data_IF_316193353764
#
_entry.id   IF_316193353764
#
_cell.length_a   1.000
_cell.length_b   1.000
_cell.length_c   1.000
_cell.angle_alpha   90.00
_cell.angle_beta   90.00
_cell.angle_gamma   90.00
#
_symmetry.space_group_name_H-M   'P 1'
#
loop_
_entity.id
_entity.type
_entity.pdbx_description
1 polymer ?
#
# COMPACT_ATOMS: atom_id res chain seq x y z
N UNK A 1 -32.12 9.94 32.10
CA UNK A 1 -30.61 10.96 31.04
C UNK A 1 -30.12 10.00 30.38
N UNK A 2 -30.18 8.56 30.17
CA UNK A 2 -29.14 8.04 29.51
C UNK A 2 -29.81 7.80 28.27
N UNK A 3 -31.73 7.77 27.98
CA UNK A 3 -31.69 7.55 26.53
C UNK A 3 -31.79 8.94 25.65
N UNK A 4 -31.29 9.89 26.33
CA UNK A 4 -31.51 11.27 25.54
C UNK A 4 -29.93 11.41 24.91
N UNK A 5 -28.87 10.53 25.28
CA UNK A 5 -27.47 11.01 24.83
C UNK A 5 -27.69 9.63 24.05
N UNK A 6 -28.03 8.57 24.23
CA UNK A 6 -27.69 7.55 23.11
C UNK A 6 -28.78 7.94 21.80
N UNK A 7 -29.96 9.11 21.86
CA UNK A 7 -30.57 9.33 20.85
C UNK A 7 -29.80 10.28 19.82
N UNK A 8 -29.26 11.16 20.66
CA UNK A 8 -28.20 12.43 20.03
C UNK A 8 -27.53 12.09 19.49
N UNK A 9 -26.50 10.92 20.14
CA UNK A 9 -25.17 10.05 19.48
C UNK A 9 -25.52 9.74 18.17
N UNK A 10 -26.91 8.69 17.95
CA UNK A 10 -27.17 8.22 16.70
C UNK A 10 -27.78 9.12 15.68
N UNK A 11 -28.21 9.95 15.94
CA UNK A 11 -28.50 11.57 15.00
C UNK A 11 -27.48 11.91 14.38
N UNK A 12 -26.24 12.15 15.47
CA UNK A 12 -25.17 12.82 14.81
C UNK A 12 -24.41 11.86 13.91
N UNK A 13 -24.18 10.68 14.16
CA UNK A 13 -23.88 9.62 13.18
C UNK A 13 -24.52 9.99 11.88
N UNK A 14 -25.81 9.25 11.78
CA UNK A 14 -26.60 9.48 10.36
C UNK A 14 -26.40 10.43 9.94
N UNK A 15 -26.64 11.87 10.52
CA UNK A 15 -26.29 13.00 9.96
C UNK A 15 -24.66 13.10 9.50
N UNK A 16 -23.78 12.65 9.84
CA UNK A 16 -22.23 12.55 9.46
C UNK A 16 -22.34 11.55 8.12
N UNK A 17 -22.97 10.55 8.31
CA UNK A 17 -22.88 9.67 7.23
C UNK A 17 -23.73 10.15 5.90
N UNK A 18 -24.87 11.11 6.21
CA UNK A 18 -25.23 11.59 4.89
C UNK A 18 -24.63 12.76 4.44
N UNK A 19 -23.66 13.41 5.13
CA UNK A 19 -23.17 14.63 4.68
C UNK A 19 -21.92 13.67 4.03
N UNK A 20 -21.36 12.38 4.44
CA UNK A 20 -20.30 11.61 3.90
C UNK A 20 -20.47 11.53 2.49
N UNK A 21 -22.07 10.82 2.22
CA UNK A 21 -22.47 10.41 1.08
C UNK A 21 -23.16 11.23 0.07
N UNK A 22 -23.43 12.33 0.40
CA UNK A 22 -23.72 13.78 0.04
C UNK A 22 -22.26 13.94 -1.10
N UNK A 23 -21.04 14.19 -0.06
CA UNK A 23 -19.91 14.57 -1.10
C UNK A 23 -19.21 13.70 -2.15
N UNK A 24 -19.56 12.66 -1.37
CA UNK A 24 -19.18 11.77 -2.47
C UNK A 24 -19.87 11.65 -3.83
N UNK A 25 -21.25 11.77 -3.66
CA UNK A 25 -22.07 11.88 -4.91
C UNK A 25 -21.76 13.04 -5.72
N UNK A 26 -21.43 14.27 -4.98
CA UNK A 26 -20.64 15.31 -6.13
C UNK A 26 -19.84 15.30 -6.50
N UNK A 27 -18.61 14.09 -6.34
CA UNK A 27 -17.64 13.87 -6.37
C UNK A 27 -17.46 13.13 -7.82
N UNK A 28 -18.54 12.31 -7.56
CA UNK A 28 -18.99 11.27 -8.92
C UNK A 28 -19.42 12.25 -10.20
N UNK A 29 -20.52 12.99 -9.39
CA UNK A 29 -21.23 13.95 -10.92
C UNK A 29 -20.04 14.78 -11.22
N UNK A 30 -19.43 15.05 -11.36
CA UNK A 30 -18.15 16.05 -11.46
C UNK A 30 -17.11 14.91 -12.41
N UNK A 31 -16.49 13.74 -11.94
CA UNK A 31 -15.47 12.68 -12.64
C UNK A 31 -16.88 12.36 -13.77
N UNK A 32 -17.95 11.99 -13.39
CA UNK A 32 -19.09 11.66 -14.59
C UNK A 32 -18.54 12.39 -15.65
N UNK A 33 -19.31 14.08 -15.46
CA UNK A 33 -18.78 14.98 -16.32
C UNK A 33 -17.68 15.44 -17.06
N UNK A 34 -16.84 14.90 -16.29
CA UNK A 34 -15.21 15.22 -17.06
C UNK A 34 -14.57 13.82 -17.76
N UNK A 35 -15.53 12.82 -17.84
CA UNK A 35 -15.38 11.44 -18.93
C UNK A 35 -15.99 11.55 -19.81
N UNK A 36 -17.06 12.49 -19.30
CA UNK A 36 -18.38 12.76 -20.45
C UNK A 36 -17.92 13.37 -21.82
N UNK A 37 -17.02 14.85 -21.14
CA UNK A 37 -16.28 15.43 -22.18
C UNK A 37 -15.16 14.86 -22.25
N UNK A 38 -14.37 14.05 -22.28
CA UNK A 38 -13.00 13.04 -22.60
C UNK A 38 -13.13 12.00 -23.96
N UNK A 39 -13.90 11.27 -23.52
CA UNK A 39 -15.12 10.82 -24.94
C UNK A 39 -15.45 11.01 -25.79
N UNK A 40 -16.17 12.39 -25.74
CA UNK A 40 -16.51 13.01 -27.05
C UNK A 40 -14.69 13.55 -27.76
N UNK A 41 -14.15 14.63 -26.75
CA UNK A 41 -12.79 14.77 -27.58
C UNK A 41 -12.19 13.49 -28.56
N UNK A 42 -11.99 12.53 -27.67
CA UNK A 42 -10.97 11.63 -27.62
C UNK A 42 -11.40 10.94 -29.18
N UNK A 43 -13.36 10.74 -29.00
CA UNK A 43 -14.26 10.12 -30.50
C UNK A 43 -13.56 11.13 -31.63
N UNK A 44 -13.81 12.59 -31.37
CA UNK A 44 -14.07 13.27 -32.29
C UNK A 44 -12.25 13.53 -33.12
N UNK A 45 -11.18 13.29 -32.35
CA UNK A 45 -9.97 13.14 -32.95
C UNK A 45 -9.36 12.21 -33.54
N UNK A 46 -10.67 10.55 -32.63
CA UNK A 46 -9.97 9.46 -33.73
C UNK A 46 -11.05 9.27 -35.33
N UNK A 47 -11.90 10.24 -35.22
CA UNK A 47 -12.93 10.13 -36.52
C UNK A 47 -12.47 11.15 -37.26
N UNK A 48 -11.41 12.05 -36.89
CA UNK A 48 -10.82 12.96 -37.60
C UNK A 48 -9.73 11.87 -38.09
N UNK A 49 -9.07 11.63 -37.55
CA UNK A 49 -7.65 10.88 -38.36
C UNK A 49 -7.51 9.29 -38.76
N UNK A 50 -8.97 8.69 -38.63
CA UNK A 50 -9.29 8.26 -39.33
C UNK A 50 -9.82 8.26 -40.76
N UNK A 51 -10.83 9.30 -40.95
CA UNK A 51 -10.77 10.35 -42.00
C UNK A 51 -9.88 10.67 -43.14
N UNK A 52 -8.87 10.90 -42.70
CA UNK A 52 -7.27 11.64 -43.05
C UNK A 52 -6.88 10.58 -43.52
N UNK A 53 -6.67 9.64 -42.78
CA UNK A 53 -6.05 7.79 -43.63
C UNK A 53 -6.79 7.75 -44.76
N UNK A 54 -8.30 7.48 -44.68
CA UNK A 54 -9.37 6.50 -45.46
C UNK A 54 -9.43 7.61 -46.79
N UNK A 55 -9.00 9.07 -46.81
CA UNK A 55 -8.97 9.58 -47.68
C UNK A 55 -7.71 9.70 -48.62
N UNK A 56 -6.77 8.78 -48.00
CA UNK A 56 -5.24 8.59 -48.76
C UNK A 56 -5.62 7.24 -49.90
N UNK A 57 -6.71 6.60 -49.40
CA UNK A 57 -7.38 5.38 -49.53
C UNK A 57 -8.54 5.51 -51.80
N UNK A 58 -8.62 6.72 -51.56
CA UNK A 58 -9.71 7.50 -52.40
C UNK A 58 -9.16 8.86 -53.21
N UNK A 59 -7.87 9.23 -53.14
CA UNK A 59 -8.02 10.45 -53.79
C UNK A 59 -7.29 10.47 -55.15
N UNK A 60 -8.63 10.61 -55.80
CA UNK A 60 -8.29 10.95 -57.74
C UNK A 60 -7.17 11.22 -58.19
N UNK A 61 -7.19 11.39 -59.33
CA UNK A 61 -6.90 11.48 -60.33
C UNK A 61 -5.84 10.79 -61.63
N UNK A 62 -6.32 9.77 -62.36
CA UNK A 62 -5.29 8.56 -63.41
C UNK A 62 -6.81 8.20 -63.77
N UNK A 63 -6.51 7.86 -65.34
CA UNK A 63 -7.07 7.29 -66.19
C UNK A 63 -8.40 5.69 -66.39
N UNK A 64 -9.30 5.58 -66.22
CA UNK A 64 -9.92 4.20 -65.62
C UNK A 64 -9.59 3.30 -66.46
N UNK A 65 -8.85 3.22 -67.21
CA UNK A 65 -8.55 1.94 -67.97
C UNK A 65 -7.24 1.68 -67.95
N UNK A 66 -6.20 2.55 -67.35
CA UNK A 66 -4.55 2.22 -67.43
C UNK A 66 -4.04 1.45 -66.05
N UNK A 67 -5.25 1.75 -64.56
CA UNK A 67 -4.63 1.79 -63.59
C UNK A 67 -4.46 0.09 -63.07
N UNK A 68 -5.70 -0.92 -64.10
CA UNK A 68 -6.16 -2.33 -63.73
C UNK A 68 -5.16 -3.35 -64.18
N UNK A 69 -3.84 -2.94 -65.09
CA UNK A 69 -2.75 -3.69 -64.97
C UNK A 69 -2.66 -4.32 -64.22
N UNK A 70 -1.90 -3.70 -63.16
CA UNK A 70 -1.36 -3.95 -62.00
C UNK A 70 -2.05 -5.06 -60.78
N UNK A 71 -3.19 -4.16 -60.72
CA UNK A 71 -4.46 -4.67 -59.83
C UNK A 71 -5.47 -6.01 -59.82
N UNK A 72 -4.84 -6.97 -60.93
CA UNK A 72 -5.21 -8.21 -60.71
C UNK A 72 -4.75 -8.98 -59.91
N UNK A 73 -3.70 -8.80 -58.89
CA UNK A 73 -2.72 -9.52 -58.44
C UNK A 73 -2.80 -9.18 -56.71
N UNK A 74 -3.58 -7.70 -56.80
CA UNK A 74 -3.92 -7.57 -55.47
C UNK A 74 -5.13 -7.22 -55.03
N UNK A 75 -5.48 -7.77 -54.10
CA UNK A 75 -6.83 -7.78 -53.42
C UNK A 75 -7.23 -6.39 -52.99
N UNK A 76 -8.37 -5.56 -53.83
CA UNK A 76 -9.35 -4.25 -52.95
C UNK A 76 -9.73 -4.92 -51.96
N UNK A 77 -9.51 -4.05 -50.63
CA UNK A 77 -10.24 -4.47 -49.39
C UNK A 77 -11.12 -2.70 -49.51
N UNK A 78 -12.40 -3.12 -50.23
CA UNK A 78 -13.22 -1.71 -49.42
C UNK A 78 -13.55 -1.58 -48.24
N UNK A 79 -13.36 -2.33 -47.74
CA UNK A 79 -13.39 -1.70 -46.04
C UNK A 79 -11.82 -1.69 -44.90
N UNK A 80 -12.20 -0.91 -44.01
CA UNK A 80 -11.16 -0.67 -43.10
C UNK A 80 -11.33 -1.23 -42.47
N UNK A 81 -9.66 -2.36 -42.54
CA UNK A 81 -9.20 -3.67 -41.58
C UNK A 81 -9.41 -3.41 -39.65
N UNK A 82 -9.16 -3.99 -39.31
CA UNK A 82 -9.19 -4.03 -37.93
C UNK A 82 -7.49 -3.61 -37.71
N UNK A 83 -6.51 -3.77 -38.94
CA UNK A 83 -5.23 -2.82 -38.49
C UNK A 83 -5.17 -1.97 -38.67
N UNK A 84 -6.04 -1.41 -39.41
CA UNK A 84 -5.92 0.12 -39.72
C UNK A 84 -6.90 0.87 -38.76
N UNK A 85 -7.99 1.01 -38.17
CA UNK A 85 -8.47 1.83 -37.39
C UNK A 85 -7.64 1.41 -35.33
N UNK A 86 -7.18 0.10 -35.58
CA UNK A 86 -6.67 -0.09 -34.60
C UNK A 86 -5.05 0.97 -34.01
N UNK A 87 -4.20 1.09 -34.92
CA UNK A 87 -3.21 2.09 -34.93
C UNK A 87 -3.55 3.33 -34.44
N UNK A 88 -4.68 3.94 -35.15
CA UNK A 88 -5.05 5.32 -35.11
C UNK A 88 -5.10 5.29 -33.83
N UNK A 89 -6.45 4.50 -33.40
CA UNK A 89 -6.84 4.08 -32.02
C UNK A 89 -5.93 4.49 -31.13
N UNK A 90 -5.01 3.35 -30.77
CA UNK A 90 -4.14 3.41 -29.88
C UNK A 90 -3.10 4.54 -29.64
N UNK A 91 -2.81 5.14 -31.10
CA UNK A 91 -2.21 6.43 -31.13
C UNK A 91 -3.31 7.77 -30.67
N UNK A 92 -4.45 7.64 -30.90
CA UNK A 92 -5.41 8.58 -30.41
C UNK A 92 -5.61 8.73 -28.67
N UNK A 93 -5.65 7.03 -28.61
CA UNK A 93 -5.60 6.68 -26.74
C UNK A 93 -4.67 7.06 -26.11
N UNK A 94 -3.71 7.10 -26.67
CA UNK A 94 -1.85 7.93 -26.22
C UNK A 94 -1.80 8.87 -25.95
N UNK A 95 -2.65 10.01 -27.12
CA UNK A 95 -2.08 11.28 -26.85
C UNK A 95 -3.62 12.05 -26.04
N UNK A 96 -4.49 10.95 -25.54
CA UNK A 96 -5.90 11.75 -24.94
C UNK A 96 -5.78 10.94 -23.46
N UNK A 97 -4.81 10.30 -23.29
CA UNK A 97 -4.97 9.24 -21.89
C UNK A 97 -5.00 10.50 -20.95
N UNK A 98 -4.18 11.90 -21.03
CA UNK A 98 -4.26 12.66 -19.53
C UNK A 98 -5.62 13.63 -19.33
N UNK A 99 -6.81 13.34 -20.31
CA UNK A 99 -8.48 13.80 -20.72
C UNK A 99 -8.96 12.66 -20.02
N UNK A 100 -8.95 11.51 -19.64
CA UNK A 100 -9.08 10.65 -18.62
C UNK A 100 -8.33 10.40 -17.43
N UNK A 101 -7.25 10.44 -17.41
CA UNK A 101 -6.45 10.41 -16.13
C UNK A 101 -6.06 11.61 -15.37
N UNK A 102 -6.24 12.49 -15.71
CA UNK A 102 -6.52 14.54 -15.31
C UNK A 102 -7.80 14.27 -14.24
N UNK A 103 -8.81 14.10 -14.88
CA UNK A 103 -10.54 14.37 -13.92
C UNK A 103 -10.31 12.57 -12.81
N UNK A 104 -9.86 11.78 -13.16
CA UNK A 104 -9.70 10.28 -12.58
C UNK A 104 -8.68 10.96 -11.10
N UNK A 105 -7.44 11.17 -11.15
CA UNK A 105 -6.64 11.72 -10.53
C UNK A 105 -7.28 13.12 -9.16
N UNK A 106 -8.03 13.70 -9.98
CA UNK A 106 -8.80 14.93 -9.03
C UNK A 106 -9.75 14.18 -8.16
N UNK A 107 -10.72 13.26 -9.18
CA UNK A 107 -11.72 12.71 -8.13
C UNK A 107 -11.18 12.08 -6.84
N UNK A 108 -10.53 10.79 -7.30
CA UNK A 108 -9.31 10.25 -6.32
C UNK A 108 -9.06 11.54 -4.95
N UNK A 109 -8.11 12.04 -5.38
CA UNK A 109 -7.91 12.61 -4.52
C UNK A 109 -9.09 13.81 -3.64
N UNK A 110 -10.18 13.74 -4.15
CA UNK A 110 -11.31 14.88 -3.78
C UNK A 110 -12.11 13.25 -2.69
N UNK A 111 -12.43 12.25 -3.26
CA UNK A 111 -12.90 11.34 -2.20
C UNK A 111 -11.85 10.95 -0.80
N UNK A 112 -10.21 11.20 -1.16
CA UNK A 112 -9.25 10.78 -0.46
C UNK A 112 -9.99 11.67 0.83
N UNK A 113 -9.93 13.04 0.17
CA UNK A 113 -10.04 14.40 1.28
C UNK A 113 -11.68 14.15 1.94
N UNK A 114 -12.92 13.74 1.05
CA UNK A 114 -13.35 13.38 1.75
C UNK A 114 -13.97 12.21 2.38
N UNK A 115 -13.25 11.55 2.30
CA UNK A 115 -12.83 10.38 3.56
C UNK A 115 -11.68 10.47 4.27
N UNK A 116 -10.99 11.60 4.32
CA UNK A 116 -9.69 11.94 4.85
C UNK A 116 -9.49 12.33 6.11
N UNK A 117 -10.90 12.74 6.63
CA UNK A 117 -11.59 12.71 8.62
C UNK A 117 -11.80 11.89 9.28
N UNK A 118 -11.92 10.52 8.08
CA UNK A 118 -11.90 9.06 8.92
C UNK A 118 -10.87 8.08 8.40
N UNK A 119 -10.10 8.80 7.65
CA UNK A 119 -8.82 7.43 7.31
C UNK A 119 -7.33 7.93 6.54
N UNK A 120 -6.70 7.90 7.39
CA UNK A 120 -5.12 9.13 7.16
C UNK A 120 -4.50 8.12 6.20
N UNK A 121 -5.26 7.36 4.86
CA UNK A 121 -3.92 6.17 4.73
C UNK A 121 -3.55 6.55 3.54
N UNK A 122 -3.79 7.54 2.66
CA UNK A 122 -3.37 7.52 1.44
C UNK A 122 -2.29 9.44 1.08
N UNK A 123 -1.30 9.45 1.88
CA UNK A 123 -0.36 10.20 2.01
C UNK A 123 0.79 9.38 0.84
N UNK A 124 0.12 9.12 -0.51
CA UNK A 124 1.60 8.84 -1.74
C UNK A 124 2.33 7.67 -1.23
N UNK A 125 2.44 6.84 -0.11
CA UNK A 125 3.55 6.12 0.40
C UNK A 125 3.46 4.88 1.12
N UNK A 126 2.96 4.14 -0.29
CA UNK A 126 2.82 2.42 -0.07
C UNK A 126 2.41 1.57 0.88
N UNK A 127 1.17 2.45 2.04
CA UNK A 127 0.49 1.52 2.77
C UNK A 127 -0.28 0.66 2.17
N UNK A 128 0.28 -0.36 1.71
CA UNK A 128 -0.34 -1.19 1.00
C UNK A 128 -1.54 -1.56 2.79
N UNK A 129 -2.70 -1.76 2.83
CA UNK A 129 -3.11 -2.54 3.80
C UNK A 129 -3.06 -3.56 3.20
N UNK A 130 -2.04 -4.36 3.07
CA UNK A 130 -1.50 -5.73 3.39
C UNK A 130 -0.81 -6.05 4.11
N UNK A 131 -0.79 -7.32 4.56
CA UNK A 131 0.00 -8.38 5.83
C UNK A 131 1.30 -7.67 5.58
N UNK A 132 1.95 -7.63 4.75
CA UNK A 132 3.30 -7.32 3.60
C UNK A 132 3.95 -5.94 4.34
N UNK A 133 5.00 -6.02 4.96
CA UNK A 133 5.33 -4.15 5.30
C UNK A 133 6.63 -4.87 4.78
N UNK A 134 7.12 -4.39 3.46
CA UNK A 134 7.98 -4.60 2.53
C UNK A 134 9.69 -3.78 3.91
N UNK A 135 9.09 -3.01 3.97
CA UNK A 135 10.20 -2.18 5.30
C UNK A 135 10.99 -3.14 6.23
N UNK A 136 9.78 -3.96 6.56
CA UNK A 136 10.34 -4.88 7.46
C UNK A 136 11.09 -6.50 6.98
N UNK A 137 10.38 -6.82 6.02
CA UNK A 137 11.28 -7.17 5.17
C UNK A 137 13.09 -7.49 4.77
N UNK A 138 12.75 -5.39 3.74
CA UNK A 138 14.10 -5.24 4.06
C UNK A 138 15.12 -4.86 5.53
N UNK A 139 14.63 -4.76 6.63
CA UNK A 139 14.86 -4.66 7.40
C UNK A 139 15.75 -6.19 7.75
N UNK A 140 14.79 -7.68 8.05
CA UNK A 140 15.86 -8.65 8.19
C UNK A 140 16.64 -8.88 7.05
N UNK A 141 16.26 -8.32 6.03
CA UNK A 141 16.99 -8.73 4.80
C UNK A 141 18.69 -8.20 5.21
N UNK A 142 18.55 -7.34 5.82
CA UNK A 142 19.95 -6.00 6.16
C UNK A 142 20.54 -6.65 7.37
N UNK A 143 19.42 -7.32 8.72
CA UNK A 143 19.70 -7.26 10.20
C UNK A 143 19.06 -8.27 10.32
N UNK A 144 18.57 -9.26 10.10
CA UNK A 144 17.96 -10.41 10.16
C UNK A 144 18.93 -11.38 10.82
N UNK A 145 18.82 -11.68 12.32
CA UNK A 145 19.57 -13.37 12.87
C UNK A 145 20.92 -12.84 13.24
N UNK A 146 21.45 -11.67 13.20
CA UNK A 146 22.74 -10.89 13.30
C UNK A 146 22.85 -11.28 15.31
N UNK A 147 21.95 -10.71 15.63
CA UNK A 147 21.94 -10.94 17.08
C UNK A 147 22.02 -12.57 17.66
N UNK A 148 21.48 -13.56 17.08
CA UNK A 148 21.11 -14.57 17.40
C UNK A 148 22.61 -15.53 17.64
N UNK A 149 23.08 -15.31 18.91
CA UNK A 149 24.34 -16.17 19.53
C UNK A 149 24.26 -17.80 19.19
N UNK A 150 25.76 -18.20 19.06
CA UNK A 150 26.18 -19.24 18.83
C UNK A 150 25.58 -20.06 17.73
N UNK A 151 25.68 -19.55 16.44
CA UNK A 151 25.49 -20.30 15.38
C UNK A 151 26.50 -19.70 14.40
N UNK A 152 26.67 -20.51 13.42
CA UNK A 152 27.88 -20.31 12.04
C UNK A 152 27.12 -19.55 11.07
N UNK A 153 28.06 -18.84 10.36
CA UNK A 153 27.67 -17.67 9.34
C UNK A 153 27.05 -18.31 8.41
N UNK A 154 26.50 -19.76 8.60
CA UNK A 154 25.96 -20.51 7.03
C UNK A 154 24.58 -20.72 7.91
N UNK A 155 24.40 -20.68 8.95
CA UNK A 155 22.95 -21.08 9.35
C UNK A 155 22.62 -19.08 10.18
N UNK A 156 23.39 -18.25 9.83
CA UNK A 156 22.33 -17.19 10.08
C UNK A 156 22.19 -16.53 8.81
N UNK A 157 22.68 -16.66 7.27
CA UNK A 157 22.40 -16.65 6.17
C UNK A 157 20.94 -17.34 6.18
N UNK A 158 21.34 -18.65 6.37
CA UNK A 158 19.95 -19.42 6.31
C UNK A 158 18.86 -19.05 6.88
N UNK A 159 19.15 -18.57 8.56
CA UNK A 159 18.00 -18.32 9.03
C UNK A 159 17.63 -16.90 8.65
N UNK A 160 18.05 -15.79 8.30
CA UNK A 160 17.91 -14.92 8.17
C UNK A 160 17.09 -14.76 6.49
N UNK A 161 17.20 -15.30 5.85
CA UNK A 161 16.36 -15.53 4.71
C UNK A 161 15.29 -16.40 4.82
N UNK A 162 15.21 -17.44 5.80
CA UNK A 162 14.27 -17.71 6.63
C UNK A 162 13.12 -16.36 6.83
N UNK A 163 13.18 -15.87 7.96
CA UNK A 163 13.01 -14.59 8.24
C UNK A 163 12.73 -13.52 7.30
N UNK A 164 13.54 -13.18 6.83
CA UNK A 164 12.76 -12.61 5.68
C UNK A 164 11.58 -13.40 4.88
N UNK A 165 11.56 -14.23 4.21
CA UNK A 165 10.51 -15.01 3.65
C UNK A 165 9.31 -14.59 4.30
N UNK A 166 9.21 -15.26 5.89
CA UNK A 166 8.61 -15.26 6.66
C UNK A 166 7.69 -13.61 6.96
N UNK A 167 8.20 -12.74 6.68
CA UNK A 167 7.81 -11.49 6.96
C UNK A 167 7.15 -11.11 5.46
N UNK A 168 7.88 -11.00 4.67
CA UNK A 168 6.96 -11.36 3.19
C UNK A 168 5.43 -11.94 2.83
N UNK A 169 5.77 -13.17 3.60
CA UNK A 169 4.87 -14.10 3.32
C UNK A 169 3.44 -13.82 4.91
N UNK A 170 3.86 -12.98 5.36
CA UNK A 170 2.78 -12.79 6.79
C UNK A 170 2.74 -13.69 7.81
N UNK A 171 3.77 -14.69 8.13
CA UNK A 171 3.87 -16.35 8.61
C UNK A 171 3.79 -15.41 10.24
N UNK A 172 2.83 -16.08 10.92
CA UNK A 172 2.84 -15.83 12.77
C UNK A 172 3.80 -16.35 13.26
N UNK A 173 3.91 -16.03 14.59
CA UNK A 173 5.50 -16.53 15.57
C UNK A 173 5.83 -17.56 15.28
N UNK A 174 4.21 -18.47 15.26
CA UNK A 174 4.38 -19.97 15.78
C UNK A 174 4.67 -20.74 14.34
N UNK A 175 4.28 -19.91 13.13
CA UNK A 175 4.41 -20.64 12.11
C UNK A 175 6.17 -20.27 12.05
N UNK A 176 6.66 -19.15 12.27
CA UNK A 176 8.16 -19.21 11.78
C UNK A 176 9.18 -19.81 12.85
N UNK A 177 8.59 -19.98 14.02
CA UNK A 177 9.16 -20.85 15.29
C UNK A 177 9.15 -22.48 14.19
N UNK A 178 8.70 -22.79 13.75
CA UNK A 178 8.10 -24.20 13.67
C UNK A 178 8.71 -24.34 12.32
N UNK A 179 8.78 -23.44 11.56
CA UNK A 179 9.77 -23.62 9.89
C UNK A 179 11.40 -23.33 10.63
N UNK A 180 12.03 -22.58 11.44
CA UNK A 180 13.14 -22.77 11.91
C UNK A 180 13.57 -24.20 12.54
N UNK A 181 12.42 -24.53 13.59
CA UNK A 181 12.50 -25.58 14.27
C UNK A 181 12.96 -27.00 12.96
N UNK A 182 11.83 -27.02 12.07
CA UNK A 182 11.97 -28.45 11.26
C UNK A 182 13.10 -28.10 10.20
N UNK A 183 13.78 -26.95 10.20
CA UNK A 183 15.31 -26.75 9.06
C UNK A 183 16.32 -26.59 9.81
N UNK A 184 16.36 -26.48 11.53
CA UNK A 184 17.75 -26.37 12.35
C UNK A 184 17.59 -27.12 13.50
N UNK A 185 18.56 -28.24 13.87
CA UNK A 185 18.60 -28.65 14.86
C UNK A 185 18.96 -28.30 16.26
N UNK A 186 18.54 -28.63 16.85
CA UNK A 186 18.52 -27.53 18.29
C UNK A 186 17.98 -26.52 18.35
N UNK A 187 17.83 -26.09 17.78
CA UNK A 187 16.30 -25.15 17.88
C UNK A 187 15.05 -24.56 18.04
N UNK A 188 14.36 -26.45 18.54
CA UNK A 188 13.49 -26.95 19.24
C UNK A 188 13.59 -26.47 21.08
N UNK A 189 15.15 -26.45 21.21
CA UNK A 189 15.37 -26.74 22.57
C UNK A 189 15.72 -25.22 23.43
N UNK A 190 15.33 -25.11 24.35
CA UNK A 190 15.52 -24.32 25.66
C UNK A 190 13.96 -23.39 25.77
N UNK A 191 13.38 -23.00 26.89
CA UNK A 191 12.32 -22.14 27.10
C UNK A 191 12.74 -21.03 27.81
N UNK A 192 13.27 -20.02 27.43
CA UNK A 192 14.32 -18.89 28.11
C UNK A 192 13.05 -18.14 29.11
N UNK A 193 11.45 -17.70 28.78
CA UNK A 193 10.80 -17.59 29.21
C UNK A 193 9.17 -18.26 28.91
N UNK A 194 8.56 -17.89 30.34
CA UNK A 194 6.97 -18.62 30.42
C UNK A 194 6.06 -18.42 28.79
N UNK A 195 6.51 -17.39 28.06
CA UNK A 195 5.80 -17.25 26.94
C UNK A 195 6.31 -17.81 25.76
N UNK A 196 7.61 -17.91 25.44
CA UNK A 196 8.45 -18.29 24.71
C UNK A 196 8.55 -20.00 24.72
N UNK A 197 8.01 -20.58 24.00
CA UNK A 197 8.39 -22.68 24.33
C UNK A 197 9.75 -23.00 23.59
N UNK A 198 10.43 -22.40 22.74
CA UNK A 198 11.03 -23.20 21.94
C UNK A 198 12.63 -21.79 22.15
N UNK A 199 13.70 -21.65 21.87
CA UNK A 199 14.82 -20.98 21.53
C UNK A 199 14.21 -20.26 19.76
N UNK A 200 13.73 -21.51 18.75
CA UNK A 200 13.36 -21.24 18.28
C UNK A 200 11.89 -20.25 17.74
N UNK A 201 11.06 -20.02 19.06
CA UNK A 201 10.15 -19.15 19.34
C UNK A 201 10.48 -17.88 19.58
N UNK A 202 11.63 -17.78 20.54
CA UNK A 202 12.31 -16.59 21.07
C UNK A 202 13.00 -15.84 19.82
N UNK A 203 13.78 -16.58 18.83
CA UNK A 203 14.27 -15.83 17.77
C UNK A 203 12.69 -15.24 16.79
N UNK A 204 11.71 -15.91 16.48
CA UNK A 204 10.68 -15.51 15.93
C UNK A 204 10.22 -14.08 16.28
N UNK A 205 9.73 -14.30 17.41
CA UNK A 205 9.18 -13.25 17.93
C UNK A 205 9.61 -11.88 18.18
N UNK A 206 11.78 -12.24 18.51
CA UNK A 206 12.06 -10.80 18.43
C UNK A 206 12.49 -10.52 17.23
N UNK A 207 13.41 -11.19 16.13
CA UNK A 207 13.39 -11.09 15.03
C UNK A 207 12.19 -10.23 13.88
N UNK A 208 11.09 -10.89 14.12
CA UNK A 208 9.76 -10.01 13.46
C UNK A 208 9.55 -9.09 14.33
N UNK A 209 9.94 -9.00 15.48
CA UNK A 209 8.94 -7.97 16.44
C UNK A 209 9.73 -6.77 16.25
N UNK A 210 11.07 -6.65 16.02
CA UNK A 210 11.90 -5.61 15.35
C UNK A 210 11.72 -5.26 14.64
N UNK A 211 11.64 -6.20 13.43
CA UNK A 211 11.23 -5.70 11.93
C UNK A 211 10.31 -4.81 11.09
N UNK A 212 9.03 -5.26 12.08
CA UNK A 212 7.70 -4.51 12.23
C UNK A 212 7.75 -3.33 12.75
N UNK A 213 8.41 -3.47 13.92
CA UNK A 213 8.34 -1.88 15.04
C UNK A 213 9.26 -1.32 13.92
N UNK A 214 10.54 -1.70 13.62
CA UNK A 214 11.65 -0.92 12.65
C UNK A 214 10.61 -0.37 10.86
N UNK A 215 9.83 -1.26 10.45
CA UNK A 215 8.98 -0.98 9.43
C UNK A 215 7.91 -0.30 9.59
N UNK A 216 7.08 0.39 10.69
CA UNK A 216 6.38 0.80 10.98
C UNK A 216 6.63 2.64 11.35
N UNK A 217 8.18 2.59 11.74
CA UNK A 217 8.87 3.94 12.27
C UNK A 217 9.49 4.65 10.95
N UNK A 218 10.11 3.81 10.15
CA UNK A 218 10.54 3.92 8.57
C UNK A 218 8.91 4.92 8.06
N UNK A 219 8.35 3.93 8.07
CA UNK A 219 6.70 4.57 7.38
C UNK A 219 6.62 6.06 7.88
N UNK A 220 6.63 6.27 9.38
CA UNK A 220 5.90 7.35 9.91
C UNK A 220 7.26 8.19 9.52
N UNK A 221 8.08 8.29 9.76
CA UNK A 221 9.62 8.97 9.63
C UNK A 221 9.21 9.84 8.14
N UNK A 222 9.19 8.87 6.93
CA UNK A 222 8.81 8.91 5.56
C UNK A 222 7.66 9.96 6.00
N UNK A 223 6.54 10.06 6.34
CA UNK A 223 4.99 10.77 6.86
C UNK A 223 6.09 12.22 7.15
N UNK A 224 6.71 12.18 8.31
CA UNK A 224 7.60 13.45 8.79
C UNK A 224 8.00 13.97 7.77
N UNK A 225 9.23 13.64 6.94
CA UNK A 225 9.69 13.76 5.84
C UNK A 225 9.07 14.73 4.79
N UNK A 226 7.94 14.16 4.64
CA UNK A 226 6.55 14.73 3.96
C UNK A 226 5.53 15.84 4.33
N UNK A 227 6.10 16.37 5.69
CA UNK A 227 5.59 17.49 6.30
C UNK A 227 4.17 17.33 7.07
N UNK A 228 4.03 15.93 7.17
CA UNK A 228 2.69 15.62 7.96
C UNK A 228 3.44 15.17 9.65
N UNK A 229 3.04 15.97 10.69
CA UNK A 229 3.26 15.82 11.64
C UNK A 229 2.63 14.65 12.45
N UNK A 230 3.60 13.68 13.11
CA UNK A 230 3.04 12.06 13.60
C UNK A 230 3.78 11.74 14.78
N UNK A 231 2.57 11.14 15.49
CA UNK A 231 3.14 10.56 16.74
C UNK A 231 3.69 9.38 16.99
N UNK A 232 3.99 8.79 17.77
CA UNK A 232 4.26 7.42 18.14
C UNK A 232 3.74 7.09 19.53
N UNK A 233 3.16 5.96 19.98
CA UNK A 233 3.15 4.92 21.31
C UNK A 233 3.51 3.94 21.46
N UNK A 234 3.70 4.09 22.58
CA UNK A 234 4.33 2.33 22.84
C UNK A 234 2.87 1.17 23.27
N UNK A 235 2.74 0.09 22.18
CA UNK A 235 1.68 -0.78 22.88
C UNK A 235 2.30 -2.08 23.54
N UNK A 236 1.84 -1.75 25.01
CA UNK A 236 1.60 -3.35 25.37
C UNK A 236 1.16 -4.51 25.23
N UNK A 237 0.89 -5.87 25.91
CA UNK A 237 -0.07 -6.63 26.25
C UNK A 237 -0.98 -6.67 27.12
N UNK A 238 -0.46 -5.85 28.15
CA UNK A 238 -1.48 -5.15 28.74
C UNK A 238 -1.60 -6.58 29.77
N UNK A 239 -0.55 -7.64 30.21
CA UNK A 239 -0.90 -8.66 30.83
C UNK A 239 0.05 -8.77 32.18
N UNK A 240 -0.30 -9.49 33.11
CA UNK A 240 0.90 -9.44 34.02
C UNK A 240 2.43 -9.83 33.22
N UNK A 241 2.70 -9.84 32.49
CA UNK A 241 3.97 -10.64 32.17
C UNK A 241 4.99 -9.22 31.39
N UNK A 242 4.02 -8.10 31.34
CA UNK A 242 5.09 -6.93 30.66
C UNK A 242 5.81 -6.32 32.13
N UNK A 243 6.74 -6.28 31.45
CA UNK A 243 7.60 -5.15 32.57
C UNK A 243 7.76 -4.12 32.58
N UNK A 244 8.36 -3.82 33.88
CA UNK A 244 8.24 -2.56 34.41
C UNK A 244 8.57 -1.41 33.23
N UNK A 245 9.57 -1.90 32.60
CA UNK A 245 9.92 -0.64 31.84
C UNK A 245 8.77 -0.54 30.53
N UNK A 246 8.75 -1.52 29.94
CA UNK A 246 8.01 -1.54 28.89
C UNK A 246 6.52 -1.12 29.30
N UNK A 247 5.85 -0.92 30.30
CA UNK A 247 4.83 -0.62 31.15
C UNK A 247 4.95 1.30 31.38
N UNK A 248 6.04 1.47 31.42
CA UNK A 248 6.90 2.78 31.92
C UNK A 248 6.54 3.62 29.84
N UNK A 249 7.01 3.03 29.50
CA UNK A 249 7.00 3.28 27.94
C UNK A 249 5.20 3.47 27.36
N UNK A 250 4.64 2.53 27.24
CA UNK A 250 3.18 2.53 27.14
C UNK A 250 2.66 3.66 28.18
N UNK A 251 3.01 4.11 29.51
CA UNK A 251 2.44 5.18 30.15
C UNK A 251 3.27 6.74 29.67
N UNK A 252 3.81 7.05 28.57
CA UNK A 252 3.92 8.23 28.00
C UNK A 252 3.17 8.50 26.85
N UNK A 253 1.95 7.19 26.87
CA UNK A 253 1.51 8.04 25.85
C UNK A 253 1.68 7.85 24.43
N UNK A 254 1.03 9.08 23.61
CA UNK A 254 1.64 9.69 22.27
C UNK A 254 2.65 10.39 22.66
N UNK A 255 3.97 9.82 21.96
CA UNK A 255 4.80 11.01 21.92
C UNK A 255 5.40 11.82 20.27
N UNK A 256 6.26 12.98 20.56
CA UNK A 256 6.65 12.87 19.07
C UNK A 256 7.44 12.26 18.57
N UNK A 257 7.57 11.80 17.40
CA UNK A 257 8.12 11.08 16.67
C UNK A 257 9.69 10.74 17.06
N UNK A 258 10.32 11.96 17.27
CA UNK A 258 11.47 12.03 16.93
C UNK A 258 12.15 11.76 18.36
N UNK A 259 11.26 12.22 19.64
CA UNK A 259 11.45 11.84 20.64
C UNK A 259 11.38 10.32 21.39
N UNK A 260 12.65 10.07 22.28
CA UNK A 260 12.89 8.56 22.89
C UNK A 260 11.45 8.31 24.06
N UNK A 261 11.49 6.93 23.91
CA UNK A 261 10.49 6.63 25.10
C UNK A 261 11.59 6.39 26.34
N UNK A 262 10.49 6.55 27.88
CA UNK A 262 11.38 7.06 28.92
C UNK A 262 12.55 5.61 29.52
N UNK A 263 12.42 4.80 28.43
CA UNK A 263 13.44 4.13 28.54
C UNK A 263 14.90 3.88 27.88
N UNK A 264 14.50 5.67 26.84
CA UNK A 264 15.78 5.60 25.72
C UNK A 264 16.01 4.88 24.59
N UNK A 265 14.68 3.73 24.43
CA UNK A 265 14.38 3.08 23.18
C UNK A 265 13.41 4.31 22.47
N UNK A 266 14.07 4.31 21.39
CA UNK A 266 13.14 4.53 19.84
C UNK A 266 11.94 4.28 19.72
N UNK A 267 11.87 2.80 19.71
CA UNK A 267 10.98 2.07 19.47
C UNK A 267 10.89 0.52 20.47
N UNK A 268 9.56 -0.32 19.97
CA UNK A 268 9.84 -1.66 20.65
C UNK A 268 10.94 -2.20 19.77
N UNK A 269 11.51 -3.47 19.85
CA UNK A 269 11.34 -4.07 21.42
C UNK A 269 12.94 -3.61 22.47
N UNK A 270 12.47 -3.31 23.13
CA UNK A 270 13.21 -2.87 24.59
C UNK A 270 14.26 -3.77 25.17
N UNK A 271 14.07 -4.87 25.20
CA UNK A 271 14.48 -6.79 25.32
C UNK A 271 14.02 -7.45 24.21
N UNK A 272 15.18 -8.72 24.44
CA UNK A 272 14.54 -10.04 23.79
C UNK A 272 13.08 -10.78 24.34
N UNK A 273 12.56 -11.55 23.21
CA UNK A 273 11.38 -11.78 23.38
C UNK A 273 10.26 -11.17 24.21
N UNK A 274 10.66 -9.81 23.90
CA UNK A 274 8.94 -8.74 24.31
C UNK A 274 7.89 -8.97 23.13
N UNK A 275 6.91 -8.39 23.44
CA UNK A 275 5.68 -8.63 22.76
C UNK A 275 4.68 -7.27 22.64
N UNK A 276 5.99 -6.35 23.02
CA UNK A 276 5.40 -4.88 22.51
C UNK A 276 5.17 -4.51 21.29
N UNK A 277 4.42 -3.62 20.45
CA UNK A 277 4.07 -2.91 19.62
C UNK A 277 4.44 -1.51 19.25
N UNK A 278 4.37 -1.13 18.09
CA UNK A 278 4.79 0.14 17.86
C UNK A 278 3.98 1.03 17.29
N UNK A 279 3.01 1.72 17.38
CA UNK A 279 2.10 2.28 17.21
C UNK A 279 2.27 3.84 16.37
N UNK A 280 1.98 4.45 15.38
CA UNK A 280 2.06 5.34 14.59
C UNK A 280 0.85 6.37 14.42
N UNK A 281 0.78 7.58 14.72
CA UNK A 281 -0.36 8.22 13.60
C UNK A 281 -0.43 9.51 13.29
N UNK A 282 -1.14 10.08 12.20
CA UNK A 282 -0.84 11.96 12.58
C UNK A 282 -1.51 12.39 13.59
N UNK A 283 -0.18 13.40 13.92
CA UNK A 283 -1.20 14.36 15.30
C UNK A 283 -2.26 14.71 14.70
N UNK A 284 -3.12 14.50 16.24
CA UNK A 284 -4.33 15.34 16.17
C UNK A 284 -6.06 14.01 15.90
N UNK A 285 -5.32 13.33 15.66
CA UNK A 285 -6.20 12.47 14.90
C UNK A 285 -6.68 11.45 16.21
N UNK A 286 -7.90 11.33 16.90
CA UNK A 286 -8.21 10.52 17.60
C UNK A 286 -9.04 9.25 17.84
#
# INVERSE_FOLDING_TARGET
MSNLSEAFASFDEALTRQQHRARVDSIAARLGSALSRAFRSQGSRFVRELKKQAGHHFSEGGDPFVQYAGLLNGKFSEAISFTDWIMIWAATASNTIKLFSAPLDAAVLQALKAGGAAQIADLGMGINFDLQNPRAVKYLENYGAKLVAGINEETQRQLQALLAQAADEGWSYDRTAKAITDKFDGFADGRPQDHIDSRAHGIAVTELGNAYAEGNLEAAQSLADAGIEMEKSWSTVGDAKVSELCAANEAAGWIPLDDSFPSGDDRPLAHPYCRCDLLTRVKGTE
#
